data_IF_042492567781
#
_entry.id   IF_042492567781
#
_cell.length_a   1.000
_cell.length_b   1.000
_cell.length_c   1.000
_cell.angle_alpha   90.00
_cell.angle_beta   90.00
_cell.angle_gamma   90.00
#
_symmetry.space_group_name_H-M   'P 1'
#
loop_
_entity.id
_entity.type
_entity.pdbx_description
1 polymer ?
#
# COMPACT_ATOMS: atom_id res chain seq x y z
N UNK A 1 -23.78 18.72 -17.07
CA UNK A 1 -23.98 18.08 -16.07
C UNK A 1 -22.89 18.53 -14.84
N UNK A 2 -23.21 18.12 -13.63
CA UNK A 2 -22.84 18.77 -12.41
C UNK A 2 -21.68 17.75 -12.32
N UNK A 3 -20.48 17.73 -11.63
CA UNK A 3 -19.06 17.42 -11.76
C UNK A 3 -19.01 16.99 -10.43
N UNK A 4 -18.18 15.78 -10.06
CA UNK A 4 -18.25 15.33 -8.99
C UNK A 4 -16.33 14.86 -8.92
N UNK A 5 -15.46 14.51 -7.61
CA UNK A 5 -14.48 14.37 -7.50
C UNK A 5 -14.86 12.61 -6.69
N UNK A 6 -13.90 11.92 -6.61
CA UNK A 6 -14.27 10.57 -5.85
C UNK A 6 -13.13 10.77 -5.15
N UNK A 7 -13.24 10.53 -3.74
CA UNK A 7 -11.93 9.91 -2.83
C UNK A 7 -12.31 8.85 -2.39
N UNK A 8 -11.03 7.83 -2.70
CA UNK A 8 -10.49 6.29 -2.19
C UNK A 8 -9.80 6.59 -0.90
N UNK A 9 -10.22 6.17 0.13
CA UNK A 9 -9.34 6.06 1.62
C UNK A 9 -8.94 4.35 1.67
N UNK A 10 -7.97 3.99 1.23
CA UNK A 10 -7.62 2.63 1.74
C UNK A 10 -6.68 2.62 2.91
N UNK A 11 -7.53 2.66 4.35
CA UNK A 11 -7.32 2.60 5.14
C UNK A 11 -6.63 1.30 5.70
N UNK A 12 -6.20 0.98 6.89
CA UNK A 12 -5.76 0.16 7.80
C UNK A 12 -7.32 -1.30 7.59
N UNK A 13 -8.19 -0.93 8.68
CA UNK A 13 -9.34 -1.64 8.25
C UNK A 13 -10.53 -1.13 7.56
N UNK A 14 -10.49 -0.39 6.62
CA UNK A 14 -11.71 0.11 6.21
C UNK A 14 -11.03 0.45 4.95
N UNK A 15 -11.83 0.19 4.11
CA UNK A 15 -11.95 0.90 2.37
C UNK A 15 -13.33 2.35 2.18
N UNK A 16 -12.83 3.12 2.17
CA UNK A 16 -13.83 4.13 1.98
C UNK A 16 -13.90 5.10 0.95
N UNK A 17 -15.26 4.92 0.12
CA UNK A 17 -15.10 5.77 -1.31
C UNK A 17 -15.98 6.89 -0.99
N UNK A 18 -16.00 8.03 -1.35
CA UNK A 18 -16.87 9.87 -1.39
C UNK A 18 -16.76 10.14 -2.47
N UNK A 19 -17.85 10.63 -2.37
CA UNK A 19 -18.22 11.65 -3.68
C UNK A 19 -18.45 13.18 -3.18
N UNK A 20 -18.02 13.98 -3.64
CA UNK A 20 -17.85 15.51 -3.76
C UNK A 20 -18.29 16.48 -4.94
N UNK A 21 -19.09 17.43 -4.48
CA UNK A 21 -18.81 18.33 -5.66
C UNK A 21 -18.02 19.37 -5.58
N UNK A 22 -18.04 20.61 -6.42
CA UNK A 22 -17.00 21.43 -6.75
C UNK A 22 -16.50 22.53 -5.57
N UNK A 23 -17.98 22.31 -4.62
CA UNK A 23 -18.14 23.52 -3.61
C UNK A 23 -17.19 22.93 -2.25
N UNK A 24 -17.32 21.13 -2.29
CA UNK A 24 -16.95 20.06 -1.06
C UNK A 24 -17.76 19.90 -0.74
N UNK A 25 -19.23 19.56 -1.38
CA UNK A 25 -20.25 19.03 -0.44
C UNK A 25 -20.36 17.73 -0.83
N UNK A 26 -20.64 16.89 0.01
CA UNK A 26 -20.76 15.21 0.21
C UNK A 26 -21.80 14.97 -0.62
N UNK A 27 -21.75 14.12 -1.87
CA UNK A 27 -23.11 13.21 -2.45
C UNK A 27 -23.31 11.85 -2.07
N UNK A 28 -22.27 11.45 -1.37
CA UNK A 28 -22.53 9.89 -0.60
C UNK A 28 -20.99 9.55 -0.26
N UNK A 29 -21.48 8.88 0.15
CA UNK A 29 -19.83 7.70 1.02
C UNK A 29 -20.20 6.19 0.88
N UNK A 30 -19.44 5.60 0.62
CA UNK A 30 -19.39 4.15 1.27
C UNK A 30 -18.49 3.38 1.70
N UNK A 31 -18.37 2.50 2.63
CA UNK A 31 -17.17 2.30 3.06
C UNK A 31 -17.84 0.23 2.89
N UNK A 32 -16.32 -0.49 2.74
CA UNK A 32 -15.85 -1.98 2.72
C UNK A 32 -15.50 -2.15 3.86
N UNK A 33 -15.29 -3.05 4.84
CA UNK A 33 -13.97 -3.45 5.69
C UNK A 33 -12.97 -4.59 4.49
N UNK A 34 -11.73 -4.07 5.56
CA UNK A 34 -10.69 -4.46 5.03
C UNK A 34 -10.10 -5.79 5.68
N UNK A 35 -9.87 -6.63 5.33
CA UNK A 35 -8.95 -7.44 6.34
C UNK A 35 -7.76 -7.90 6.30
N UNK A 36 -7.21 -7.93 7.24
CA UNK A 36 -5.57 -8.14 7.61
C UNK A 36 -5.65 -9.43 7.69
N UNK A 37 -4.75 -10.61 7.04
CA UNK A 37 -3.96 -11.59 7.27
C UNK A 37 -3.25 -11.76 8.56
N UNK A 38 -3.64 -12.66 9.49
CA UNK A 38 -2.19 -12.86 10.58
C UNK A 38 -2.31 -14.34 10.23
N UNK A 39 -0.93 -15.33 9.15
CA UNK A 39 -0.69 -16.20 8.85
C UNK A 39 -0.10 -16.92 10.20
N UNK A 40 1.02 -15.88 10.61
CA UNK A 40 1.72 -16.35 12.17
C UNK A 40 1.74 -15.16 13.14
N UNK A 41 1.77 -15.57 14.38
CA UNK A 41 2.04 -14.57 15.55
C UNK A 41 3.20 -12.94 14.89
N UNK A 42 2.47 -12.01 15.28
CA UNK A 42 2.63 -11.31 14.45
C UNK A 42 3.25 -10.85 13.37
N UNK A 43 2.55 -11.47 12.43
CA UNK A 43 2.49 -11.35 11.36
C UNK A 43 1.11 -10.38 10.52
N UNK A 44 1.36 -9.73 9.47
CA UNK A 44 -0.02 -8.74 9.69
C UNK A 44 0.17 -8.27 7.64
N UNK A 45 -0.43 -9.08 7.08
CA UNK A 45 -0.30 -8.78 5.89
C UNK A 45 -1.60 -8.70 5.02
N UNK A 46 -1.68 -8.40 3.89
CA UNK A 46 -2.83 -8.52 3.12
C UNK A 46 -2.92 -8.62 1.50
N UNK A 47 -4.24 -9.78 1.14
CA UNK A 47 -4.18 -9.93 0.05
C UNK A 47 -4.46 -8.39 -0.73
N UNK A 48 -3.33 -8.88 -2.04
CA UNK A 48 -3.90 -7.48 -3.29
C UNK A 48 -4.66 -7.83 -3.72
N UNK A 49 -5.07 -9.01 -4.27
CA UNK A 49 -6.65 -9.55 -5.24
C UNK A 49 -7.70 -9.00 -4.27
N UNK A 50 -8.07 -9.34 -3.41
CA UNK A 50 -9.10 -9.18 -2.86
C UNK A 50 -8.94 -7.52 -2.34
N UNK A 51 -8.01 -6.67 -1.91
CA UNK A 51 -7.86 -5.47 -1.92
C UNK A 51 -8.42 -4.58 -3.29
N UNK A 52 -8.11 -5.31 -4.17
CA UNK A 52 -8.47 -4.54 -5.63
C UNK A 52 -9.72 -4.46 -5.97
N UNK A 53 -10.02 -5.80 -5.43
CA UNK A 53 -11.79 -5.95 -5.51
C UNK A 53 -12.91 -5.21 -4.67
N UNK A 54 -12.35 -5.17 -3.63
CA UNK A 54 -12.74 -3.91 -2.66
C UNK A 54 -12.45 -2.83 -3.30
N UNK A 55 -12.09 -2.69 -3.74
CA UNK A 55 -11.77 -0.78 -4.62
C UNK A 55 -12.53 -0.61 -5.37
N UNK A 56 -12.68 -1.45 -6.18
CA UNK A 56 -13.81 -1.63 -7.28
C UNK A 56 -15.24 -1.73 -6.81
N UNK A 57 -15.47 -2.64 -5.79
CA UNK A 57 -17.08 -2.68 -5.11
C UNK A 57 -17.26 -1.29 -4.51
N UNK A 58 -16.45 -1.22 -3.70
CA UNK A 58 -17.07 0.22 -2.58
C UNK A 58 -17.10 1.64 -3.46
N UNK A 59 -16.24 1.57 -4.68
CA UNK A 59 -16.61 2.65 -5.91
C UNK A 59 -18.07 2.10 -6.82
N UNK A 60 -18.25 1.18 -6.98
CA UNK A 60 -19.31 0.46 -7.78
C UNK A 60 -20.70 0.65 -6.81
N UNK A 61 -20.69 0.43 -5.31
CA UNK A 61 -21.72 0.76 -4.14
C UNK A 61 -21.99 2.06 -4.54
N UNK A 62 -20.78 3.15 -4.27
CA UNK A 62 -21.06 4.61 -4.69
C UNK A 62 -21.90 5.03 -5.18
N UNK A 63 -21.43 4.49 -6.59
CA UNK A 63 -22.12 5.19 -8.22
C UNK A 63 -23.89 4.92 -7.87
N UNK A 64 -23.56 3.26 -7.69
CA UNK A 64 -25.44 2.87 -7.45
C UNK A 64 -25.70 3.74 -6.59
N UNK A 65 -25.51 4.10 -5.34
CA UNK A 65 -26.34 4.54 -4.38
C UNK A 65 -25.90 6.02 -4.55
N UNK A 66 -25.47 6.38 -5.10
CA UNK A 66 -25.47 8.50 -5.27
C UNK A 66 -26.34 8.60 -6.40
N UNK A 67 -26.47 7.48 -7.23
CA UNK A 67 -27.40 7.64 -8.69
C UNK A 67 -26.42 8.41 -9.81
N UNK A 68 -24.92 8.92 -9.42
CA UNK A 68 -24.33 9.68 -10.15
C UNK A 68 -23.27 9.11 -10.91
N UNK A 69 -23.69 9.35 -12.54
CA UNK A 69 -22.88 8.21 -13.57
C UNK A 69 -21.58 8.26 -13.58
N UNK A 70 -20.51 7.28 -13.80
CA UNK A 70 -19.25 7.55 -13.92
C UNK A 70 -18.68 8.52 -14.90
N UNK A 71 -19.46 9.07 -15.79
CA UNK A 71 -19.07 10.08 -16.75
C UNK A 71 -19.06 11.70 -15.82
N UNK A 72 -19.66 11.93 -15.23
CA UNK A 72 -19.35 12.74 -13.90
C UNK A 72 -18.75 13.08 -13.19
N UNK A 73 -17.53 12.21 -13.26
CA UNK A 73 -16.29 12.48 -12.27
C UNK A 73 -15.38 12.58 -13.02
N UNK A 74 -14.79 14.11 -12.61
CA UNK A 74 -13.85 14.39 -13.17
C UNK A 74 -12.61 14.66 -12.50
N UNK A 75 -12.10 13.71 -11.47
CA UNK A 75 -11.28 13.71 -10.64
C UNK A 75 -11.22 12.31 -9.68
N UNK A 76 -10.51 11.93 -9.19
CA UNK A 76 -10.29 11.10 -8.32
C UNK A 76 -8.78 10.86 -7.21
N UNK A 77 -8.83 11.19 -5.82
CA UNK A 77 -8.18 11.23 -4.85
C UNK A 77 -7.91 10.03 -3.95
N UNK A 78 -6.63 9.27 -3.86
CA UNK A 78 -6.26 8.58 -3.30
C UNK A 78 -5.17 8.78 -1.94
N UNK A 79 -6.28 8.24 -1.28
CA UNK A 79 -5.50 7.89 0.32
C UNK A 79 -5.71 6.50 0.61
N UNK A 80 -4.05 6.23 1.44
CA UNK A 80 -3.54 4.80 1.76
C UNK A 80 -2.47 4.44 2.69
N UNK A 81 -2.96 3.53 3.95
CA UNK A 81 -1.86 3.59 4.73
C UNK A 81 -0.66 3.62 4.42
N UNK A 82 0.19 4.02 5.05
CA UNK A 82 1.76 4.21 4.56
C UNK A 82 2.76 2.93 5.19
N UNK A 83 3.60 3.20 5.34
CA UNK A 83 5.01 2.20 5.77
C UNK A 83 5.03 0.56 5.40
N UNK A 84 3.58 0.39 4.76
CA UNK A 84 3.63 -0.96 4.20
C UNK A 84 4.65 -1.21 2.66
N UNK A 85 4.46 -2.24 2.63
CA UNK A 85 5.37 -3.31 1.14
C UNK A 85 4.21 -4.14 0.05
N UNK A 86 4.19 -3.46 -0.71
CA UNK A 86 3.53 -4.03 -1.90
C UNK A 86 4.10 -4.15 -3.34
N UNK A 87 4.45 -5.45 -3.75
CA UNK A 87 5.63 -5.77 -4.64
C UNK A 87 4.82 -6.09 -5.70
N UNK A 88 5.13 -5.79 -6.79
CA UNK A 88 4.41 -5.84 -8.15
C UNK A 88 5.27 -6.03 -8.86
N UNK A 89 4.96 -7.80 -9.87
CA UNK A 89 6.15 -7.74 -11.11
C UNK A 89 6.23 -6.75 -12.11
N UNK A 90 7.24 -7.27 -13.31
CA UNK A 90 7.02 -5.76 -14.61
C UNK A 90 5.50 -5.99 -15.21
N UNK A 91 4.71 -6.49 -14.97
CA UNK A 91 3.16 -6.49 -15.80
C UNK A 91 1.95 -6.43 -14.45
N UNK A 92 2.65 -5.62 -13.55
CA UNK A 92 1.58 -4.90 -12.32
C UNK A 92 0.98 -6.12 -11.79
N UNK A 93 1.29 -7.23 -11.22
CA UNK A 93 0.92 -8.52 -11.09
C UNK A 93 1.54 -8.31 -9.29
N UNK A 94 0.73 -8.66 -8.55
CA UNK A 94 1.05 -9.17 -7.22
C UNK A 94 2.07 -10.27 -6.94
N UNK A 95 3.17 -9.79 -6.40
CA UNK A 95 3.95 -10.87 -5.67
C UNK A 95 3.91 -11.62 -4.54
N UNK A 96 2.74 -11.94 -4.44
CA UNK A 96 2.19 -12.76 -3.25
C UNK A 96 1.27 -11.02 -2.10
N UNK A 97 1.41 -11.53 -1.13
CA UNK A 97 0.47 -10.54 -0.25
C UNK A 97 1.56 -9.75 0.41
N UNK A 98 0.67 -8.10 0.44
CA UNK A 98 1.21 -7.11 0.84
C UNK A 98 1.79 -7.68 2.19
N UNK A 99 2.84 -6.87 2.92
CA UNK A 99 3.07 -6.64 4.51
C UNK A 99 2.82 -4.65 4.63
N UNK A 100 1.58 -5.32 5.77
CA UNK A 100 1.72 -4.09 6.52
C UNK A 100 2.39 -3.68 7.51
N UNK A 101 2.47 -1.93 8.10
CA UNK A 101 2.95 -1.51 9.07
C UNK A 101 2.97 -1.75 10.47
N UNK A 102 2.03 -2.68 10.51
CA UNK A 102 1.46 -3.44 11.62
C UNK A 102 2.46 -4.76 12.15
N UNK A 103 3.18 -5.27 11.08
CA UNK A 103 4.08 -6.63 10.69
C UNK A 103 5.45 -6.80 11.56
N UNK A 104 5.42 -7.77 12.47
CA UNK A 104 6.56 -7.61 13.53
C UNK A 104 7.37 -8.69 12.73
N UNK A 105 7.53 -9.40 11.82
CA UNK A 105 8.56 -10.36 11.29
C UNK A 105 9.64 -10.07 11.53
N UNK A 106 10.26 -9.13 11.05
CA UNK A 106 11.49 -8.72 11.05
C UNK A 106 12.12 -7.89 12.62
N UNK A 107 11.15 -8.10 13.97
CA UNK A 107 11.54 -6.98 15.06
C UNK A 107 12.98 -8.04 15.67
N UNK A 108 12.99 -8.92 15.10
CA UNK A 108 14.57 -9.83 15.87
C UNK A 108 15.46 -9.30 14.92
N UNK A 109 15.41 -9.56 13.50
CA UNK A 109 16.38 -8.46 12.33
C UNK A 109 17.33 -7.31 12.74
N UNK A 110 15.95 -6.44 13.29
CA UNK A 110 16.01 -5.15 13.68
C UNK A 110 16.69 -4.61 15.01
N UNK A 111 16.39 -5.52 15.74
CA UNK A 111 17.21 -5.71 17.26
C UNK A 111 18.55 -6.06 17.16
N UNK A 112 18.81 -7.28 16.20
CA UNK A 112 20.58 -7.50 16.24
C UNK A 112 21.13 -6.00 15.33
N UNK A 113 20.68 -5.33 14.26
CA UNK A 113 21.35 -4.15 14.13
C UNK A 113 20.93 -3.09 14.76
N UNK A 114 20.83 -3.27 15.77
CA UNK A 114 20.60 -1.67 16.47
C UNK A 114 21.79 -2.48 17.81
N UNK A 115 21.87 -4.12 17.67
CA UNK A 115 23.52 -4.00 18.53
C UNK A 115 24.61 -4.05 17.65
N UNK A 116 24.71 -4.10 16.57
CA UNK A 116 25.67 -3.94 15.35
C UNK A 116 25.61 -2.74 15.52
N UNK A 117 24.74 -1.91 16.00
CA UNK A 117 25.41 -0.15 15.75
C UNK A 117 25.39 0.09 14.05
N UNK A 118 24.37 -0.67 13.57
CA UNK A 118 24.24 0.09 11.78
C UNK A 118 23.56 0.99 11.66
N UNK A 119 22.30 1.38 12.47
CA UNK A 119 21.69 2.76 12.46
C UNK A 119 22.20 3.78 12.59
N UNK A 120 23.17 4.26 13.58
CA UNK A 120 24.24 5.15 13.61
C UNK A 120 25.33 5.06 12.56
N UNK A 121 25.78 4.41 11.61
CA UNK A 121 26.52 3.96 10.85
C UNK A 121 25.63 4.95 9.27
N UNK A 122 24.62 4.67 9.16
CA UNK A 122 23.97 4.32 8.26
C UNK A 122 22.99 5.19 7.86
N UNK A 123 22.38 6.20 8.93
CA UNK A 123 20.96 7.11 9.29
C UNK A 123 21.62 8.08 9.30
N UNK A 124 22.12 9.01 9.29
CA UNK A 124 22.81 10.30 9.52
C UNK A 124 22.15 11.40 10.39
N UNK A 125 20.69 10.86 10.25
CA UNK A 125 19.58 12.01 10.77
C UNK A 125 18.50 11.22 11.32
N UNK A 126 18.03 11.35 12.71
CA UNK A 126 17.04 10.61 13.30
C UNK A 126 17.28 9.04 14.36
N UNK A 127 17.34 9.03 15.14
CA UNK A 127 17.56 7.67 16.19
C UNK A 127 16.16 7.24 16.47
N UNK A 128 14.73 8.19 16.33
CA UNK A 128 13.85 7.57 16.53
C UNK A 128 13.12 6.89 15.45
N UNK A 129 13.83 6.55 14.36
CA UNK A 129 12.87 6.47 12.54
C UNK A 129 12.99 5.06 12.74
N UNK A 130 14.22 3.84 12.96
CA UNK A 130 14.50 2.81 13.40
C UNK A 130 13.16 1.47 13.59
N UNK A 131 12.78 2.42 15.01
CA UNK A 131 11.82 1.53 15.65
C UNK A 131 10.74 1.55 14.91
N UNK A 132 10.17 2.39 15.06
CA UNK A 132 8.46 3.56 14.79
C UNK A 132 8.09 2.51 13.19
N UNK A 133 8.21 1.50 12.91
CA UNK A 133 6.77 0.78 11.99
C UNK A 133 6.96 0.56 10.99
N UNK A 134 8.09 0.68 9.73
CA UNK A 134 8.27 1.04 8.39
C UNK A 134 9.59 0.15 7.98
N UNK A 135 10.79 0.12 9.12
CA UNK A 135 11.41 -0.42 8.60
C UNK A 135 11.75 -1.77 8.54
N UNK A 136 11.04 -2.51 9.58
CA UNK A 136 11.37 -4.05 9.37
C UNK A 136 10.83 -4.99 7.87
N UNK A 137 10.04 -4.14 7.28
CA UNK A 137 9.89 -5.01 5.94
C UNK A 137 11.51 -4.18 4.67
N UNK A 138 11.50 -3.38 4.73
CA UNK A 138 12.87 -3.05 4.24
C UNK A 138 13.98 -4.14 4.91
N UNK A 139 14.12 -4.36 5.99
CA UNK A 139 15.18 -5.13 6.49
C UNK A 139 15.02 -6.54 6.00
N UNK A 140 13.58 -7.22 6.53
CA UNK A 140 13.25 -8.39 5.66
C UNK A 140 14.11 -9.15 4.77
N UNK A 141 13.63 -7.69 3.55
CA UNK A 141 14.03 -7.78 1.98
C UNK A 141 15.51 -7.06 2.11
N UNK A 142 16.14 -6.55 2.69
CA UNK A 142 17.29 -6.73 2.96
C UNK A 142 18.62 -8.04 3.07
N UNK A 143 18.14 -8.62 4.05
CA UNK A 143 18.71 -9.60 4.65
C UNK A 143 18.15 -10.82 3.90
N UNK A 144 16.83 -11.07 3.25
CA UNK A 144 16.37 -11.87 2.27
C UNK A 144 17.29 -11.91 0.96
N UNK A 145 17.72 -10.55 0.44
CA UNK A 145 18.85 -10.39 -0.44
C UNK A 145 19.95 -10.55 -0.28
N UNK A 146 20.15 -10.44 0.84
CA UNK A 146 22.07 -10.87 1.21
C UNK A 146 22.20 -12.61 1.85
N UNK A 147 20.98 -13.33 2.11
CA UNK A 147 21.42 -14.72 2.45
C UNK A 147 20.26 -15.21 0.66
N UNK A 148 21.14 -16.12 0.53
CA UNK A 148 20.81 -16.21 -1.17
C UNK A 148 19.71 -17.39 -1.06
N UNK A 149 18.72 -16.89 -0.07
CA UNK A 149 17.20 -17.65 -0.23
C UNK A 149 16.29 -16.85 -1.37
N UNK A 150 16.16 -15.37 -1.73
CA UNK A 150 15.72 -14.93 -2.42
C UNK A 150 16.39 -15.49 -3.96
N UNK A 151 17.09 -16.06 -3.94
CA UNK A 151 17.93 -16.65 -5.55
C UNK A 151 17.23 -17.81 -6.17
N UNK A 152 15.78 -18.26 -5.24
CA UNK A 152 15.34 -19.89 -5.36
C UNK A 152 14.19 -19.31 -6.20
N UNK A 153 13.14 -18.33 -5.79
CA UNK A 153 12.20 -18.15 -6.47
C UNK A 153 11.62 -16.80 -7.36
N UNK A 154 12.12 -15.55 -6.17
CA UNK A 154 11.60 -14.42 -6.53
C UNK A 154 12.85 -13.32 -6.92
N UNK A 155 13.60 -13.50 -7.05
CA UNK A 155 15.07 -12.39 -7.51
C UNK A 155 15.57 -13.43 -8.61
N UNK A 156 15.33 -14.53 -9.10
CA UNK A 156 16.06 -15.09 -10.48
C UNK A 156 15.61 -14.53 -11.77
N UNK A 157 14.70 -13.86 -12.07
CA UNK A 157 14.29 -13.20 -13.34
C UNK A 157 15.52 -11.73 -13.15
N UNK A 158 16.75 -12.22 -13.84
CA UNK A 158 17.65 -11.00 -14.51
C UNK A 158 16.95 -9.87 -14.90
N UNK A 159 15.66 -9.70 -15.26
CA UNK A 159 15.07 -8.15 -15.20
C UNK A 159 14.29 -7.32 -13.88
N UNK A 160 14.70 -7.88 -12.85
CA UNK A 160 14.25 -7.22 -11.48
C UNK A 160 15.13 -5.50 -11.35
N UNK A 161 14.96 -4.69 -11.91
CA UNK A 161 15.25 -3.72 -11.39
C UNK A 161 14.25 -3.64 -10.06
N UNK A 162 14.92 -3.23 -9.14
CA UNK A 162 14.59 -2.61 -7.67
C UNK A 162 12.99 -1.73 -7.67
N UNK A 163 11.79 -2.26 -7.61
CA UNK A 163 10.61 -1.50 -8.07
C UNK A 163 10.55 -0.57 -6.76
N UNK A 164 10.15 0.57 -7.40
CA UNK A 164 10.02 2.27 -6.77
C UNK A 164 9.72 1.68 -5.38
N UNK A 165 10.07 2.08 -4.24
CA UNK A 165 9.72 2.04 -2.75
C UNK A 165 8.76 2.99 -2.96
N UNK A 166 7.53 2.44 -2.88
CA UNK A 166 6.37 4.14 -3.36
C UNK A 166 6.32 4.52 -1.61
N UNK A 167 7.58 5.34 -1.27
CA UNK A 167 6.72 6.03 -0.17
C UNK A 167 5.95 7.03 -0.49
N UNK A 168 5.18 7.21 0.51
CA UNK A 168 3.95 8.13 -0.13
C UNK A 168 4.17 9.81 0.30
N UNK A 169 4.95 10.25 -0.76
CA UNK A 169 4.89 11.55 -1.14
C UNK A 169 4.06 11.95 -2.56
N UNK A 170 2.79 12.21 -2.32
CA UNK A 170 1.48 12.80 -3.10
C UNK A 170 2.01 12.68 -4.80
N UNK A 171 1.49 11.41 -5.26
CA UNK A 171 2.06 11.07 -6.32
C UNK A 171 0.40 11.59 -7.00
N UNK A 172 0.78 12.68 -8.05
CA UNK A 172 -0.17 13.30 -9.18
C UNK A 172 -0.31 12.32 -9.93
N UNK A 173 -1.47 11.37 -9.95
CA UNK A 173 -1.77 10.27 -11.76
C UNK A 173 -1.62 10.78 -12.95
N UNK A 174 -0.81 10.69 -13.80
CA UNK A 174 -1.09 11.02 -15.12
C UNK A 174 -1.61 10.14 -15.93
N UNK A 175 -3.37 10.59 -16.60
CA UNK A 175 -4.14 10.25 -17.39
C UNK A 175 -3.12 9.61 -18.36
N UNK A 176 -3.17 8.51 -18.74
CA UNK A 176 -3.00 8.02 -20.24
C UNK A 176 -3.07 6.30 -19.75
N UNK A 177 -4.14 5.50 -20.85
CA UNK A 177 -4.37 4.19 -20.89
C UNK A 177 -5.09 3.78 -20.56
N UNK A 178 -6.72 4.18 -19.69
CA UNK A 178 -7.74 2.91 -19.57
C UNK A 178 -8.83 3.55 -20.58
N UNK A 179 -8.46 3.60 -21.58
CA UNK A 179 -10.02 3.64 -22.39
C UNK A 179 -10.16 2.46 -23.49
#
# INVERSE_FOLDING_TARGET
MTQYWLGLDCGGSWLKAGLYDREGREAGVQRLPLCALSPQPGWAERDMAELWQCCTAVIRALLTHSGVSGEQIVGIGISAQGKGLFLLDKNDKPLGNAILSSDRRAMEIVRRWQKDGIPEKTLSADPTNLMDRASGVAVTLAERAQTRTLRANWLRDDDARLPALVFNRRQRLRREQYF
#
